data_IF_686078385229
#
_entry.id   IF_686078385229
#
_cell.length_a   1.000
_cell.length_b   1.000
_cell.length_c   1.000
_cell.angle_alpha   90.00
_cell.angle_beta   90.00
_cell.angle_gamma   90.00
#
_symmetry.space_group_name_H-M   'P 1'
#
loop_
_entity.id
_entity.type
_entity.pdbx_description
1 polymer ?
#
# COMPACT_ATOMS: atom_id res chain seq x y z
N UNK A 1 -17.89 18.99 -5.92
CA UNK A 1 -17.25 18.36 -7.07
C UNK A 1 -15.72 18.98 -6.25
N UNK A 2 -15.05 18.07 -5.31
CA UNK A 2 -13.19 18.49 -4.99
C UNK A 2 -12.66 18.50 -6.14
N UNK A 3 -12.33 19.95 -6.18
CA UNK A 3 -10.90 20.16 -6.77
C UNK A 3 -9.87 19.99 -6.04
N UNK A 4 -8.94 19.14 -6.82
CA UNK A 4 -7.62 18.97 -6.47
C UNK A 4 -6.34 19.83 -7.06
N UNK A 5 -6.33 20.86 -6.17
CA UNK A 5 -5.35 22.03 -6.98
C UNK A 5 -3.80 21.63 -6.30
N UNK A 6 -3.17 21.30 -7.07
CA UNK A 6 -1.74 21.32 -6.62
C UNK A 6 -0.94 19.91 -7.44
N UNK A 7 0.22 19.48 -7.15
CA UNK A 7 0.77 18.28 -8.14
C UNK A 7 0.68 17.02 -7.38
N UNK A 8 -0.29 16.33 -8.06
CA UNK A 8 -0.47 15.02 -7.56
C UNK A 8 1.00 14.09 -7.87
N UNK A 9 1.23 13.17 -6.86
CA UNK A 9 2.46 11.81 -7.16
C UNK A 9 1.60 10.73 -6.75
N UNK A 10 1.47 9.75 -7.76
CA UNK A 10 1.24 8.47 -7.23
C UNK A 10 2.45 7.87 -7.23
N UNK A 11 2.94 7.45 -6.30
CA UNK A 11 3.88 6.17 -5.84
C UNK A 11 3.53 4.94 -5.86
N UNK A 12 4.54 3.83 -6.58
CA UNK A 12 4.12 2.78 -5.96
C UNK A 12 5.43 2.15 -5.29
N UNK A 13 5.19 1.67 -4.12
CA UNK A 13 6.09 1.08 -3.21
C UNK A 13 6.32 -0.37 -2.88
N UNK A 14 7.13 -1.03 -3.60
CA UNK A 14 6.65 -2.73 -2.91
C UNK A 14 7.19 -3.18 -1.93
N UNK A 15 6.46 -3.81 -1.05
CA UNK A 15 7.19 -3.64 -0.03
C UNK A 15 8.21 -5.48 0.01
N UNK A 16 8.78 -5.47 1.22
CA UNK A 16 9.52 -6.92 0.82
C UNK A 16 8.76 -8.07 1.01
N UNK A 17 9.20 -8.69 0.16
CA UNK A 17 8.05 -10.32 -0.08
C UNK A 17 8.45 -10.99 1.36
N UNK A 18 7.69 -11.52 2.22
CA UNK A 18 7.53 -12.54 2.96
C UNK A 18 7.65 -14.36 2.16
N UNK A 19 8.82 -14.88 2.28
CA UNK A 19 8.45 -16.43 1.89
C UNK A 19 8.72 -17.47 3.20
N UNK A 20 7.91 -18.18 3.38
CA UNK A 20 8.19 -19.09 4.01
C UNK A 20 8.09 -20.42 4.09
N UNK A 21 8.63 -20.38 2.43
CA UNK A 21 8.86 -22.09 1.56
C UNK A 21 7.22 -22.37 1.68
N UNK A 22 6.02 -22.14 1.95
CA UNK A 22 4.86 -22.50 1.77
C UNK A 22 4.02 -21.87 1.21
N UNK A 23 4.37 -20.49 1.89
CA UNK A 23 3.73 -19.12 1.28
C UNK A 23 4.48 -18.05 0.60
N UNK A 24 4.15 -17.54 -0.53
CA UNK A 24 4.87 -16.19 -1.31
C UNK A 24 3.85 -15.16 -0.90
N UNK A 25 3.75 -14.05 -0.15
CA UNK A 25 3.30 -12.89 0.08
C UNK A 25 4.30 -11.94 -0.96
N UNK A 26 3.51 -11.02 -1.99
CA UNK A 26 3.56 -10.09 -2.51
C UNK A 26 2.88 -8.66 -2.23
N UNK A 27 3.70 -7.75 -1.59
CA UNK A 27 2.75 -6.80 -0.86
C UNK A 27 3.07 -5.28 -1.89
N UNK A 28 2.44 -4.26 -2.13
CA UNK A 28 2.36 -3.61 -2.90
C UNK A 28 1.68 -2.24 -2.21
N UNK A 29 2.08 -0.91 -2.27
CA UNK A 29 1.85 0.35 -1.38
C UNK A 29 1.35 0.97 -2.91
N UNK A 30 0.21 1.66 -2.76
CA UNK A 30 0.04 2.82 -3.72
C UNK A 30 -0.17 4.27 -2.72
N UNK A 31 0.57 5.19 -3.02
CA UNK A 31 0.48 6.52 -2.02
C UNK A 31 0.07 7.54 -2.82
N UNK A 32 -0.74 7.88 -2.41
CA UNK A 32 -1.67 9.42 -3.17
C UNK A 32 -0.62 10.54 -2.28
N UNK A 33 -0.16 11.05 -2.93
CA UNK A 33 0.46 12.52 -2.16
C UNK A 33 0.06 13.98 -3.02
N UNK A 34 -0.24 14.78 -2.07
CA UNK A 34 -0.73 16.27 -2.71
C UNK A 34 -0.21 17.19 -2.12
N UNK A 35 0.85 17.86 -2.51
CA UNK A 35 1.16 19.16 -1.48
C UNK A 35 2.29 18.59 -0.81
N UNK A 36 2.95 17.45 -0.81
CA UNK A 36 3.99 16.68 -0.10
C UNK A 36 3.51 15.75 1.44
N UNK A 37 1.84 15.91 1.15
CA UNK A 37 0.89 15.22 1.88
C UNK A 37 0.65 14.24 1.45
N UNK A 38 0.40 12.44 2.35
CA UNK A 38 -0.19 11.50 1.97
C UNK A 38 -1.49 11.54 2.00
N UNK A 39 -2.09 11.41 1.08
CA UNK A 39 -3.77 11.79 1.52
C UNK A 39 -4.51 9.88 1.69
N UNK A 40 -4.05 9.13 1.11
CA UNK A 40 -4.43 7.99 0.82
C UNK A 40 -3.56 7.40 0.59
N UNK A 41 -3.08 5.48 1.32
CA UNK A 41 -2.61 4.51 0.78
C UNK A 41 -3.40 3.17 1.00
N UNK A 42 -3.49 2.43 -0.28
CA UNK A 42 -3.62 1.72 -0.53
C UNK A 42 -2.77 0.30 -1.04
N UNK A 43 -2.74 -0.02 0.17
CA UNK A 43 -1.89 -1.69 0.21
C UNK A 43 -2.46 -3.01 -0.10
N UNK A 44 -1.81 -3.47 -1.06
CA UNK A 44 -2.53 -4.98 -1.76
C UNK A 44 -1.62 -5.64 -1.52
N UNK A 45 -2.07 -7.16 -0.62
CA UNK A 45 -1.09 -8.29 -1.24
C UNK A 45 -1.29 -9.59 -1.56
N UNK A 46 -1.08 -10.01 -2.40
CA UNK A 46 -1.23 -11.30 -3.07
C UNK A 46 -0.19 -12.51 -2.37
N UNK A 47 -0.75 -13.01 -1.27
CA UNK A 47 -0.37 -14.44 -1.00
C UNK A 47 -0.50 -15.60 -1.91
N UNK A 48 0.37 -16.20 -2.06
CA UNK A 48 0.39 -18.12 -2.61
C UNK A 48 0.56 -18.90 -2.27
N UNK A 49 -0.22 -20.03 -2.13
CA UNK A 49 0.10 -21.45 -0.76
C UNK A 49 -0.51 -22.08 -2.08
N UNK A 50 0.79 -23.00 -2.58
CA UNK A 50 0.88 -23.94 -3.98
C UNK A 50 -0.45 -23.59 -4.68
N UNK A 51 -0.98 -24.32 -4.84
CA UNK A 51 -2.10 -23.87 -6.30
C UNK A 51 -3.09 -22.67 -6.07
N UNK A 52 -3.45 -22.37 -4.47
CA UNK A 52 -4.06 -21.15 -4.47
C UNK A 52 -3.16 -20.12 -4.07
N UNK A 53 -4.27 -19.06 -4.67
CA UNK A 53 -4.15 -17.44 -4.79
C UNK A 53 -5.21 -17.29 -3.23
N UNK A 54 -4.60 -16.01 -2.54
CA UNK A 54 -5.47 -15.32 -1.37
C UNK A 54 -5.03 -13.47 -2.34
N UNK A 55 -5.93 -12.76 -2.06
CA UNK A 55 -5.93 -10.95 -2.67
C UNK A 55 -6.31 -10.20 -1.18
N UNK A 56 -5.58 -9.77 -0.03
CA UNK A 56 -5.74 -8.98 0.85
C UNK A 56 -5.53 -7.91 0.53
N UNK A 57 -6.49 -6.55 -0.04
CA UNK A 57 -6.02 -5.18 0.65
C UNK A 57 -6.31 -4.60 1.89
N UNK A 58 -5.99 -3.56 2.32
CA UNK A 58 -5.84 -2.31 3.06
C UNK A 58 -6.04 -0.78 2.33
N UNK A 59 -7.26 -0.03 2.92
CA UNK A 59 -6.99 1.21 2.50
C UNK A 59 -7.04 1.89 3.70
N UNK A 60 -6.27 2.77 3.42
CA UNK A 60 -6.00 3.98 5.18
C UNK A 60 -6.45 5.21 4.45
N UNK A 61 -6.40 6.38 5.34
CA UNK A 61 -6.10 7.21 4.68
C UNK A 61 -5.90 7.53 6.59
N UNK A 62 -4.80 8.69 6.19
CA UNK A 62 -3.86 9.50 6.78
C UNK A 62 -3.35 10.82 6.54
N UNK A 63 -3.33 12.14 7.03
CA UNK A 63 -2.41 12.80 7.18
C UNK A 63 -1.10 12.85 7.40
N UNK A 64 -0.66 12.18 7.87
CA UNK A 64 0.84 12.07 8.12
C UNK A 64 1.00 10.93 8.31
N UNK A 65 2.68 10.89 7.03
CA UNK A 65 3.93 10.02 7.02
C UNK A 65 4.04 8.76 8.24
N UNK A 66 4.21 9.24 9.25
CA UNK A 66 4.41 8.19 10.34
C UNK A 66 2.97 7.16 10.72
N UNK A 67 2.04 7.41 10.90
CA UNK A 67 0.95 6.57 10.73
C UNK A 67 1.03 5.33 10.05
N UNK A 68 0.81 5.99 8.76
CA UNK A 68 1.43 4.91 7.63
C UNK A 68 2.38 3.81 7.74
N UNK A 69 3.79 3.96 8.45
CA UNK A 69 4.47 3.24 8.51
C UNK A 69 4.45 2.13 9.41
N UNK A 70 3.24 2.27 10.72
CA UNK A 70 2.52 1.34 11.51
C UNK A 70 1.29 0.29 11.08
N UNK A 71 1.01 0.81 9.60
CA UNK A 71 0.21 0.05 9.13
C UNK A 71 1.12 -1.15 8.23
N UNK A 72 2.20 -0.87 7.81
CA UNK A 72 3.34 -2.21 7.02
C UNK A 72 4.00 -2.89 8.58
N UNK A 73 4.09 -1.97 9.44
CA UNK A 73 4.80 -3.00 10.61
C UNK A 73 4.14 -4.47 10.68
#
# INVERSE_FOLDING_TARGET
>A
MLMLEGPILLSLYKHVTQSTGLIEEHCYALFLIINGYIYVCVCVCVCTRGSQQCVRYLIAHSSSAGEFRELFD
#
